data_IF_461518072887
#
_entry.id   IF_461518072887
#
_cell.length_a   1.000
_cell.length_b   1.000
_cell.length_c   1.000
_cell.angle_alpha   90.00
_cell.angle_beta   90.00
_cell.angle_gamma   90.00
#
_symmetry.space_group_name_H-M   'P 1'
#
loop_
_entity.id
_entity.type
_entity.pdbx_description
1 polymer ?
#
# COMPACT_ATOMS: atom_id res chain seq x y z
N UNK A 1 25.04 11.33 -3.93
CA UNK A 1 24.51 11.88 -3.42
C UNK A 1 24.13 11.35 -1.99
N UNK A 2 24.39 12.34 -0.89
CA UNK A 2 24.25 12.01 0.45
C UNK A 2 23.06 11.58 0.85
N UNK A 3 22.74 10.39 2.01
CA UNK A 3 21.50 9.68 2.53
C UNK A 3 20.62 10.65 2.81
N UNK A 4 20.73 11.57 3.65
CA UNK A 4 19.89 13.42 3.79
C UNK A 4 19.02 13.44 2.28
N UNK A 5 19.88 13.70 1.60
CA UNK A 5 19.45 14.79 0.04
C UNK A 5 18.20 13.01 -1.17
N UNK A 6 19.08 11.73 -0.61
CA UNK A 6 17.98 10.75 -1.26
C UNK A 6 16.91 10.48 -0.54
N UNK A 7 16.65 10.70 0.78
CA UNK A 7 15.29 10.84 1.35
C UNK A 7 14.48 11.69 1.07
N UNK A 8 15.09 13.33 0.82
CA UNK A 8 14.27 14.05 0.34
C UNK A 8 13.26 13.66 -0.63
N UNK A 9 14.31 13.17 -1.77
CA UNK A 9 13.35 12.88 -3.22
C UNK A 9 12.36 11.60 -2.84
N UNK A 10 11.28 12.34 -2.62
CA UNK A 10 9.78 11.18 -2.29
C UNK A 10 8.68 11.84 -3.53
N UNK A 11 8.77 13.07 -4.58
CA UNK A 11 8.15 12.94 -5.32
C UNK A 11 8.52 12.20 -6.93
N UNK A 12 7.21 12.53 -8.17
CA UNK A 12 7.22 12.18 -9.34
C UNK A 12 7.48 10.58 -9.55
N UNK A 13 7.03 9.91 -8.29
CA UNK A 13 7.19 8.17 -8.59
C UNK A 13 5.87 7.53 -9.71
N UNK A 14 6.20 7.06 -10.39
CA UNK A 14 5.22 6.02 -10.76
C UNK A 14 4.34 5.34 -9.76
N UNK A 15 3.46 4.59 -10.11
CA UNK A 15 2.43 3.55 -9.46
C UNK A 15 3.29 2.63 -8.78
N UNK A 16 4.71 1.80 -10.04
CA UNK A 16 5.22 0.72 -9.64
C UNK A 16 5.96 0.91 -8.44
N UNK A 17 6.89 1.92 -8.66
CA UNK A 17 7.91 2.63 -7.50
C UNK A 17 7.60 2.85 -6.44
N UNK A 18 6.26 3.46 -6.24
CA UNK A 18 5.64 3.84 -5.09
C UNK A 18 5.03 2.82 -4.04
N UNK A 19 4.68 0.97 -5.09
CA UNK A 19 3.99 0.53 -4.50
C UNK A 19 5.19 0.13 -3.58
N UNK A 20 6.68 -0.39 -4.36
CA UNK A 20 8.08 -1.05 -3.97
C UNK A 20 8.35 0.01 -2.70
N UNK A 21 8.18 0.89 -2.65
CA UNK A 21 8.48 2.04 -1.31
C UNK A 21 7.87 1.98 -0.41
N UNK A 22 6.30 1.53 -0.20
CA UNK A 22 5.33 1.28 0.41
C UNK A 22 6.43 0.18 1.20
N UNK A 23 6.77 -0.46 0.92
CA UNK A 23 7.13 -1.72 1.57
C UNK A 23 8.65 -1.55 2.29
N UNK A 24 9.17 -0.44 1.78
CA UNK A 24 10.87 0.25 2.56
C UNK A 24 10.01 0.80 3.72
N UNK A 25 9.23 1.52 4.20
CA UNK A 25 9.05 2.82 4.91
C UNK A 25 9.86 2.29 6.35
N UNK A 26 10.40 3.02 6.83
CA UNK A 26 11.14 2.79 8.24
C UNK A 26 10.13 2.85 9.27
N UNK A 27 8.95 3.34 9.30
CA UNK A 27 7.89 3.64 10.36
C UNK A 27 6.73 2.95 9.88
N UNK A 28 5.95 2.19 10.45
CA UNK A 28 5.12 1.51 10.58
C UNK A 28 3.74 2.15 10.20
N UNK A 29 2.84 2.29 9.07
CA UNK A 29 2.23 3.15 9.15
C UNK A 29 0.22 2.33 9.92
N UNK A 30 -0.61 3.09 10.02
CA UNK A 30 -1.47 3.05 11.02
C UNK A 30 -2.14 1.72 10.23
N UNK A 31 -3.36 1.31 10.77
CA UNK A 31 -4.45 0.20 10.00
C UNK A 31 -5.19 0.94 9.08
N UNK A 32 -5.60 1.92 9.19
CA UNK A 32 -6.23 2.63 8.21
C UNK A 32 -5.82 3.66 6.94
N UNK A 33 -4.43 3.63 7.15
CA UNK A 33 -3.41 4.02 5.82
C UNK A 33 -3.39 2.55 5.10
N UNK A 34 -2.90 1.85 6.05
CA UNK A 34 -2.72 0.40 4.96
C UNK A 34 -3.60 -0.05 4.36
N UNK A 35 -5.16 0.23 4.94
CA UNK A 35 -6.30 -0.07 4.27
C UNK A 35 -6.57 0.67 3.21
N UNK A 36 -6.38 1.75 3.04
CA UNK A 36 -6.23 2.75 2.13
C UNK A 36 -5.66 2.49 0.64
N UNK A 37 -4.08 2.07 0.86
CA UNK A 37 -3.19 1.73 0.13
C UNK A 37 -3.95 0.55 -0.31
N UNK A 38 -4.06 -0.63 0.22
CA UNK A 38 -4.76 -1.93 -0.16
C UNK A 38 -5.83 -1.63 -1.23
N UNK A 39 -6.96 -0.50 -0.54
CA UNK A 39 -7.91 -0.59 -1.30
C UNK A 39 -7.53 -0.05 -2.66
N UNK A 40 -6.80 1.16 -3.09
CA UNK A 40 -6.45 1.68 -4.16
C UNK A 40 -4.98 0.72 -5.24
N UNK A 41 -5.21 -0.07 -4.46
CA UNK A 41 -3.92 -1.04 -5.17
C UNK A 41 -4.42 -2.04 -6.04
N UNK A 42 -5.80 -2.51 -4.94
CA UNK A 42 -6.68 -3.73 -5.57
C UNK A 42 -7.29 -3.53 -6.86
N UNK A 43 -7.86 -2.09 -6.54
CA UNK A 43 -8.62 -1.62 -7.91
C UNK A 43 -8.20 -0.99 -8.56
N UNK A 44 -6.70 -0.72 -8.90
CA UNK A 44 -5.78 -0.44 -10.38
C UNK A 44 -5.37 -1.92 -10.55
N UNK A 45 -5.09 -3.22 -9.53
CA UNK A 45 -4.92 -4.21 -10.05
C UNK A 45 -5.44 -5.06 -11.18
N UNK A 46 -6.82 -4.90 -10.40
CA UNK A 46 -7.87 -5.92 -10.51
C UNK A 46 -9.06 -5.41 -11.08
N UNK A 47 -9.18 -3.82 -10.89
CA UNK A 47 -10.42 -2.92 -11.39
C UNK A 47 -11.20 -3.44 -10.12
N UNK A 48 -12.30 -3.28 -10.47
CA UNK A 48 -14.07 -3.32 -9.62
C UNK A 48 -14.23 -4.35 -8.60
N UNK A 49 -14.58 -4.34 -7.69
CA UNK A 49 -14.45 -5.43 -6.57
C UNK A 49 -15.79 -6.04 -7.21
N UNK A 50 -15.27 -7.62 -7.10
CA UNK A 50 -16.67 -8.60 -7.33
C UNK A 50 -17.34 -8.31 -5.96
N UNK A 51 -19.16 -9.07 -6.73
CA UNK A 51 -19.93 -9.20 -5.80
C UNK A 51 -19.58 -9.89 -4.40
N UNK A 52 -20.77 -9.81 -3.42
CA UNK A 52 -20.52 -10.37 -1.91
C UNK A 52 -20.26 -11.50 -2.27
N UNK A 53 -20.89 -12.22 -2.80
CA UNK A 53 -21.24 -13.37 -3.40
C UNK A 53 -19.88 -14.66 -3.97
N UNK A 54 -19.65 -14.00 -4.77
CA UNK A 54 -18.47 -14.31 -5.74
C UNK A 54 -16.90 -13.75 -4.92
N UNK A 55 -16.81 -12.56 -4.18
CA UNK A 55 -15.78 -12.24 -3.19
C UNK A 55 -15.87 -13.51 -2.00
N UNK A 56 -16.64 -13.75 -1.38
CA UNK A 56 -16.96 -14.47 -0.60
C UNK A 56 -16.73 -15.99 -0.16
N UNK A 57 -17.09 -16.08 -1.93
CA UNK A 57 -17.35 -18.20 -2.36
C UNK A 57 -15.91 -18.58 -2.45
N UNK A 58 -14.55 -17.50 -2.47
CA UNK A 58 -13.16 -17.96 -2.43
C UNK A 58 -12.68 -18.15 -1.11
N UNK A 59 -13.53 -17.41 -0.14
CA UNK A 59 -13.41 -17.52 1.48
C UNK A 59 -14.08 -18.79 1.84
N UNK A 60 -13.73 -20.28 1.98
CA UNK A 60 -15.14 -21.02 2.56
C UNK A 60 -15.24 -20.70 4.04
N UNK A 61 -14.57 -19.79 5.02
CA UNK A 61 -14.91 -19.40 6.10
C UNK A 61 -16.12 -18.25 6.06
N UNK A 62 -16.63 -17.74 4.68
CA UNK A 62 -17.68 -17.50 4.61
C UNK A 62 -19.21 -17.75 5.24
N UNK A 63 -19.44 -19.24 5.00
CA UNK A 63 -20.50 -19.94 5.53
C UNK A 63 -20.33 -19.59 6.67
N UNK A 64 -19.28 -20.17 7.63
CA UNK A 64 -19.16 -20.24 9.13
C UNK A 64 -19.54 -18.80 10.06
N UNK A 65 -18.82 -18.13 9.13
CA UNK A 65 -19.12 -16.35 10.11
C UNK A 65 -19.97 -16.04 10.44
N UNK A 66 -21.37 -16.63 9.29
CA UNK A 66 -22.46 -16.01 9.88
C UNK A 66 -23.18 -17.12 10.74
N UNK A 67 -22.74 -18.21 11.36
CA UNK A 67 -23.33 -19.07 12.06
C UNK A 67 -22.71 -18.85 13.83
N UNK A 68 -21.01 -18.56 13.76
CA UNK A 68 -20.28 -18.28 14.47
C UNK A 68 -19.90 -16.44 15.15
N UNK A 69 -19.91 -16.45 15.97
CA UNK A 69 -19.00 -15.30 16.64
C UNK A 69 -18.36 -14.27 15.63
N UNK A 70 -17.71 -13.45 14.28
CA UNK A 70 -16.76 -13.07 14.05
C UNK A 70 -15.69 -12.94 14.97
N UNK A 71 -14.46 -14.14 14.18
CA UNK A 71 -12.65 -13.99 14.39
C UNK A 71 -12.61 -12.66 14.35
N UNK A 72 -11.36 -12.40 14.75
CA UNK A 72 -10.71 -10.90 15.16
C UNK A 72 -10.51 -11.08 13.19
N UNK A 73 -9.81 -12.14 12.58
CA UNK A 73 -9.59 -12.16 11.55
C UNK A 73 -10.69 -12.33 10.16
N UNK A 74 -11.63 -12.01 10.82
CA UNK A 74 -13.09 -11.69 10.16
C UNK A 74 -13.62 -10.30 9.40
N UNK A 75 -12.85 -9.26 10.99
CA UNK A 75 -13.38 -8.07 10.88
C UNK A 75 -12.18 -7.61 9.57
N UNK A 76 -11.03 -7.89 9.86
CA UNK A 76 -9.67 -7.67 9.36
C UNK A 76 -10.31 -8.01 7.67
N UNK A 77 -10.60 -8.84 7.06
CA UNK A 77 -10.83 -8.92 5.51
C UNK A 77 -12.39 -8.06 5.64
N UNK A 78 -13.20 -8.14 6.20
CA UNK A 78 -14.40 -7.29 6.20
C UNK A 78 -13.85 -5.59 5.86
N UNK A 79 -13.01 -5.23 6.76
CA UNK A 79 -12.28 -4.24 6.41
C UNK A 79 -11.49 -3.57 4.98
N UNK A 80 -10.75 -5.21 4.71
CA UNK A 80 -10.01 -4.61 3.22
C UNK A 80 -11.20 -5.24 2.34
N UNK A 81 -12.33 -5.23 2.25
CA UNK A 81 -13.15 -5.49 1.35
C UNK A 81 -13.84 -3.97 1.41
N UNK A 82 -14.43 -3.66 2.54
CA UNK A 82 -15.01 -2.44 2.57
C UNK A 82 -14.11 -0.96 2.10
N UNK A 83 -12.35 -1.43 2.59
CA UNK A 83 -11.59 -0.76 1.62
C UNK A 83 -11.54 -0.30 -0.13
N UNK A 84 -11.32 -1.91 -0.24
CA UNK A 84 -12.00 -1.92 -1.75
C UNK A 84 -12.92 -1.49 -2.63
N UNK A 85 -13.86 -2.15 -2.11
CA UNK A 85 -15.39 -1.17 -2.43
C UNK A 85 -15.67 -0.02 -2.50
N UNK A 86 -15.07 1.15 -2.26
CA UNK A 86 -15.02 2.75 -1.42
C UNK A 86 -14.71 3.22 -2.70
N UNK A 87 -13.19 2.52 -3.68
CA UNK A 87 -13.08 2.81 -4.96
C UNK A 87 -13.32 2.38 -6.14
N UNK A 88 -14.80 1.27 -5.81
CA UNK A 88 -15.50 0.88 -6.84
C UNK A 88 -16.36 1.74 -7.76
N UNK A 89 -16.03 1.83 -9.43
CA UNK A 89 -16.06 2.71 -10.14
C UNK A 89 -15.07 3.72 -10.57
N UNK A 90 -13.53 4.04 -9.45
CA UNK A 90 -12.71 4.93 -10.08
C UNK A 90 -12.39 4.31 -11.10
N UNK A 91 -11.91 5.14 -12.06
CA UNK A 91 -10.61 5.00 -12.97
C UNK A 91 -9.23 4.59 -12.57
N UNK A 92 -8.58 3.50 -13.66
CA UNK A 92 -7.34 3.21 -12.96
C UNK A 92 -6.30 4.32 -12.80
N UNK A 93 -6.57 4.97 -13.78
CA UNK A 93 -5.17 6.52 -13.81
C UNK A 93 -5.74 7.21 -12.31
N UNK A 94 -7.12 7.32 -12.17
CA UNK A 94 -7.45 8.56 -10.75
C UNK A 94 -7.17 7.06 -9.84
N UNK A 95 -6.78 6.11 -9.48
CA UNK A 95 -6.50 5.22 -8.59
C UNK A 95 -5.18 5.39 -8.56
N UNK A 96 -4.42 5.37 -9.53
CA UNK A 96 -3.11 5.41 -9.19
C UNK A 96 -2.01 6.80 -9.23
N UNK A 97 -2.84 8.03 -9.33
CA UNK A 97 -2.52 9.04 -8.85
C UNK A 97 -2.86 9.22 -7.67
N UNK A 98 -3.84 8.72 -6.92
CA UNK A 98 -4.47 9.01 -5.58
C UNK A 98 -3.34 7.75 -4.81
N UNK A 99 -3.11 6.75 -5.47
CA UNK A 99 -1.80 6.26 -4.65
C UNK A 99 -0.85 6.35 -4.60
N UNK A 100 -0.49 7.35 -5.90
CA UNK A 100 1.19 7.78 -5.79
C UNK A 100 1.23 9.03 -4.55
N UNK A 101 0.47 10.08 -4.66
CA UNK A 101 -0.25 10.80 -3.94
C UNK A 101 -0.19 10.38 -2.60
N UNK A 102 -0.65 9.39 -1.97
CA UNK A 102 -1.00 8.99 -0.61
C UNK A 102 0.54 7.85 -0.46
N UNK A 103 1.46 7.55 -1.23
CA UNK A 103 2.78 7.22 -1.13
C UNK A 103 3.57 8.02 -0.72
N UNK A 104 3.52 9.20 -1.27
CA UNK A 104 4.74 10.25 -1.16
C UNK A 104 4.00 10.99 0.02
N UNK A 105 2.62 11.08 0.82
CA UNK A 105 2.80 11.53 2.46
C UNK A 105 3.68 10.59 3.28
N UNK A 106 3.15 9.14 2.71
CA UNK A 106 3.21 8.08 3.59
C UNK A 106 5.23 7.89 4.05
N UNK A 107 6.23 8.49 2.85
CA UNK A 107 7.24 8.50 3.08
C UNK A 107 7.94 9.84 3.91
N UNK A 108 6.74 11.06 3.38
CA UNK A 108 7.18 12.17 4.07
C UNK A 108 7.16 12.14 5.83
N UNK A 109 5.93 11.19 6.31
CA UNK A 109 5.75 10.87 7.71
C UNK A 109 6.58 9.78 8.48
N UNK A 110 6.63 8.50 7.17
CA UNK A 110 7.48 7.33 7.68
C UNK A 110 8.75 7.51 7.94
N UNK A 111 9.35 8.16 6.35
CA UNK A 111 10.83 7.97 6.27
C UNK A 111 11.11 6.03 5.19
N UNK A 112 11.97 6.33 4.69
CA UNK A 112 11.99 5.26 3.75
C UNK A 112 13.91 4.47 4.72
N UNK A 113 13.20 3.50 5.02
CA UNK A 113 14.62 2.66 5.12
C UNK A 113 15.63 2.10 3.57
N UNK A 114 16.21 2.97 3.64
CA UNK A 114 17.53 3.11 2.16
C UNK A 114 18.49 2.36 3.23
N UNK A 115 18.91 1.09 2.48
CA UNK A 115 20.27 -0.08 2.79
C UNK A 115 20.93 0.79 1.89
N UNK A 116 22.30 1.02 1.76
CA UNK A 116 23.50 1.44 0.94
C UNK A 116 23.72 0.01 1.01
N UNK A 117 24.39 -0.33 0.13
CA UNK A 117 25.35 -1.81 -0.37
C UNK A 117 26.29 -1.53 -1.08
N UNK A 118 27.59 -1.71 -1.15
CA UNK A 118 28.83 -1.56 -0.98
C UNK A 118 29.07 -1.79 -2.34
N UNK A 119 28.56 -1.97 -3.62
CA UNK A 119 27.86 -1.75 -5.28
C UNK A 119 27.45 -1.10 -5.23
N UNK A 120 26.41 -0.25 -4.65
CA UNK A 120 25.26 0.73 -4.64
C UNK A 120 26.08 2.18 -4.17
N UNK A 121 27.65 1.93 -3.49
CA UNK A 121 28.26 3.35 -2.73
C UNK A 121 29.14 3.33 -3.24
N UNK A 122 29.82 2.95 -3.85
CA UNK A 122 31.20 3.07 -4.63
C UNK A 122 31.64 4.62 -5.37
N UNK A 123 30.35 5.66 -5.10
CA UNK A 123 30.66 7.20 -5.01
C UNK A 123 31.60 7.73 -3.74
N UNK A 124 32.67 6.90 -3.71
CA UNK A 124 33.90 8.08 -2.96
C UNK A 124 33.40 9.46 -2.27
N UNK A 125 32.64 9.35 -2.00
CA UNK A 125 31.98 10.37 -0.47
C UNK A 125 32.71 10.17 0.54
N UNK A 126 34.37 10.71 -0.27
CA UNK A 126 35.09 11.27 0.72
C UNK A 126 34.62 12.41 1.89
N UNK A 127 33.96 12.15 3.18
CA UNK A 127 33.56 12.85 3.67
C UNK A 127 34.91 13.54 4.97
N UNK A 128 34.98 14.64 4.44
CA UNK A 128 36.32 15.72 4.56
C UNK A 128 35.02 16.43 5.17
#
# INVERSE_FOLDING_TARGET
MPLSELRKKYSGMNFDIAAEEMRRLDGEPNDEEKLQLYGLYKQIIHGDIPSVEDYRTNIRTYASIKISKPSGTDQWNLRKYRAWMKNKGKDRQQCEKDYVQLAEEMIKKYGRKIVRCKWNSEVWTIDY
#
